data_IF_620316343556
#
_entry.id   IF_620316343556
#
_cell.length_a   1.000
_cell.length_b   1.000
_cell.length_c   1.000
_cell.angle_alpha   90.00
_cell.angle_beta   90.00
_cell.angle_gamma   90.00
#
_symmetry.space_group_name_H-M   'P 1'
#
loop_
_entity.id
_entity.type
_entity.pdbx_description
1 polymer ?
#
# COMPACT_ATOMS: atom_id res chain seq x y z
N UNK A 1 -26.67 -19.93 -18.07
CA UNK A 1 -25.35 -19.61 -17.90
C UNK A 1 -25.72 -18.22 -19.39
N UNK A 2 -24.78 -17.71 -19.05
CA UNK A 2 -24.27 -15.84 -20.19
C UNK A 2 -23.38 -16.88 -20.89
N UNK A 3 -23.11 -17.15 -22.03
CA UNK A 3 -22.61 -17.26 -22.48
C UNK A 3 -21.87 -15.82 -23.64
N UNK A 4 -20.76 -15.50 -23.40
CA UNK A 4 -20.25 -14.15 -24.43
C UNK A 4 -19.25 -14.43 -25.45
N UNK A 5 -18.93 -13.64 -26.08
CA UNK A 5 -17.86 -14.12 -27.44
C UNK A 5 -16.72 -13.09 -26.36
N UNK A 6 -15.50 -13.79 -26.96
CA UNK A 6 -14.28 -13.32 -26.93
C UNK A 6 -13.50 -11.99 -27.53
N UNK A 7 -13.22 -11.08 -27.40
CA UNK A 7 -12.83 -10.07 -28.26
C UNK A 7 -12.24 -10.56 -29.54
N UNK A 8 -11.38 -11.38 -29.76
CA UNK A 8 -10.87 -12.51 -31.16
C UNK A 8 -11.70 -12.91 -31.64
N UNK A 9 -12.58 -14.13 -31.05
CA UNK A 9 -14.04 -14.32 -31.90
C UNK A 9 -14.63 -13.63 -32.22
N UNK A 10 -15.03 -12.33 -32.29
CA UNK A 10 -15.85 -11.21 -32.33
C UNK A 10 -15.38 -10.87 -33.24
N UNK A 11 -14.11 -10.54 -33.76
CA UNK A 11 -13.48 -9.84 -35.21
C UNK A 11 -13.34 -11.44 -35.86
N UNK A 12 -13.22 -12.56 -35.64
CA UNK A 12 -13.18 -13.16 -36.62
C UNK A 12 -14.68 -13.32 -37.18
N UNK A 13 -15.43 -13.13 -36.48
CA UNK A 13 -16.88 -13.16 -37.42
C UNK A 13 -17.06 -11.98 -38.02
N UNK A 14 -17.00 -10.26 -37.57
CA UNK A 14 -16.83 -9.27 -38.38
C UNK A 14 -16.00 -9.51 -39.37
N UNK A 15 -14.93 -10.21 -39.66
CA UNK A 15 -14.28 -10.38 -40.67
C UNK A 15 -14.90 -11.21 -41.72
N UNK A 16 -14.97 -12.22 -40.90
CA UNK A 16 -15.87 -13.53 -41.77
C UNK A 16 -16.93 -12.77 -42.40
N UNK A 17 -17.84 -11.93 -41.97
CA UNK A 17 -18.63 -11.06 -42.92
C UNK A 17 -18.21 -10.16 -43.76
N UNK A 18 -17.17 -9.49 -44.00
CA UNK A 18 -16.50 -9.02 -44.97
C UNK A 18 -15.92 -9.50 -46.40
N UNK A 19 -14.95 -10.84 -45.54
CA UNK A 19 -14.54 -11.65 -47.00
C UNK A 19 -15.52 -12.55 -47.13
N UNK A 20 -16.94 -12.51 -46.69
CA UNK A 20 -18.03 -13.17 -47.26
C UNK A 20 -18.77 -11.93 -48.32
N UNK A 21 -18.93 -10.43 -47.91
CA UNK A 21 -19.18 -9.86 -48.83
C UNK A 21 -18.52 -9.76 -50.28
N UNK A 22 -17.52 -9.98 -50.50
CA UNK A 22 -17.03 -9.61 -51.50
C UNK A 22 -16.85 -10.73 -52.25
N UNK A 23 -17.33 -11.74 -51.95
CA UNK A 23 -17.50 -13.61 -52.72
C UNK A 23 -18.68 -13.69 -53.90
N UNK A 24 -18.92 -13.57 -54.75
CA UNK A 24 -19.53 -13.65 -55.92
C UNK A 24 -20.88 -15.01 -55.53
N UNK A 25 -20.40 -15.93 -54.92
CA UNK A 25 -21.24 -17.39 -54.67
C UNK A 25 -22.38 -16.60 -54.06
N UNK A 26 -23.31 -17.53 -54.46
CA UNK A 26 -24.75 -17.95 -53.80
C UNK A 26 -25.01 -18.99 -52.39
N UNK A 27 -24.20 -19.80 -52.68
CA UNK A 27 -24.44 -21.07 -51.34
C UNK A 27 -23.68 -20.47 -50.08
N UNK A 28 -24.22 -20.97 -48.85
CA UNK A 28 -23.63 -20.65 -47.67
C UNK A 28 -22.38 -21.59 -47.33
N UNK A 29 -20.62 -20.85 -47.55
CA UNK A 29 -19.92 -21.78 -46.95
C UNK A 29 -19.02 -21.17 -45.79
N UNK A 30 -18.39 -21.86 -45.00
CA UNK A 30 -17.96 -21.37 -44.04
C UNK A 30 -16.85 -21.08 -44.04
N UNK A 31 -15.99 -21.21 -45.48
CA UNK A 31 -15.30 -20.68 -46.10
C UNK A 31 -14.58 -19.52 -45.72
N UNK A 32 -15.34 -18.46 -45.82
CA UNK A 32 -14.96 -16.93 -44.78
C UNK A 32 -14.77 -16.82 -43.42
N UNK A 33 -15.85 -17.69 -42.75
CA UNK A 33 -15.15 -17.94 -41.15
C UNK A 33 -13.68 -18.55 -41.25
N UNK A 34 -13.25 -19.85 -41.73
CA UNK A 34 -11.92 -20.22 -41.46
C UNK A 34 -10.96 -19.45 -42.26
N UNK A 35 -11.02 -18.43 -42.91
CA UNK A 35 -9.56 -17.78 -43.44
C UNK A 35 -9.63 -16.75 -42.56
N UNK A 36 -11.08 -16.25 -41.61
CA UNK A 36 -11.12 -15.29 -41.06
C UNK A 36 -10.43 -15.51 -39.63
N UNK A 37 -10.27 -16.58 -39.36
CA UNK A 37 -9.88 -17.44 -38.04
C UNK A 37 -8.73 -17.74 -38.46
N UNK A 38 -7.84 -17.76 -39.60
CA UNK A 38 -6.44 -18.35 -39.32
C UNK A 38 -5.71 -16.72 -39.83
N UNK A 39 -6.73 -15.64 -39.95
CA UNK A 39 -6.16 -14.03 -40.55
C UNK A 39 -6.00 -12.93 -39.19
N UNK A 40 -6.90 -13.65 -37.99
CA UNK A 40 -6.34 -13.03 -37.04
C UNK A 40 -5.21 -13.59 -36.00
N UNK A 41 -4.70 -13.45 -35.30
CA UNK A 41 -3.31 -13.55 -34.31
C UNK A 41 -4.31 -13.95 -32.56
N UNK A 42 -4.93 -15.46 -33.68
CA UNK A 42 -5.73 -15.70 -32.59
C UNK A 42 -5.42 -17.49 -32.16
N UNK A 43 -6.00 -18.31 -30.91
CA UNK A 43 -5.81 -19.21 -31.09
C UNK A 43 -6.17 -20.29 -31.98
N UNK A 44 -7.17 -20.05 -32.47
CA UNK A 44 -7.66 -20.93 -33.82
C UNK A 44 -6.75 -20.59 -34.42
N UNK A 45 -5.93 -19.50 -35.30
CA UNK A 45 -4.90 -19.42 -36.03
C UNK A 45 -3.50 -20.45 -35.68
N UNK A 46 -3.13 -20.60 -34.15
CA UNK A 46 -2.26 -20.49 -33.51
C UNK A 46 -2.31 -22.19 -33.93
N UNK A 47 -3.66 -22.23 -33.62
CA UNK A 47 -3.97 -23.97 -33.96
C UNK A 47 -3.85 -24.39 -35.27
N UNK A 48 -4.51 -23.85 -36.19
CA UNK A 48 -3.94 -24.39 -37.67
C UNK A 48 -2.77 -24.39 -38.09
N UNK A 49 -2.02 -23.27 -37.78
CA UNK A 49 -0.63 -23.75 -38.18
C UNK A 49 0.78 -24.56 -37.62
N UNK A 50 -0.01 -25.39 -36.11
CA UNK A 50 0.54 -26.28 -35.70
C UNK A 50 0.46 -27.55 -36.51
N UNK A 51 -0.94 -27.82 -37.30
CA UNK A 51 -1.52 -28.73 -38.20
C UNK A 51 -0.66 -28.03 -39.57
N UNK A 52 0.02 -27.31 -39.96
CA UNK A 52 0.46 -26.91 -41.16
C UNK A 52 -0.57 -26.17 -42.28
N UNK A 53 -1.53 -25.74 -41.51
CA UNK A 53 -2.70 -25.04 -42.41
C UNK A 53 -2.54 -23.60 -42.09
N UNK A 54 -1.81 -22.90 -42.88
CA UNK A 54 -1.94 -21.47 -42.97
C UNK A 54 -2.71 -20.66 -44.12
N UNK A 55 -2.89 -19.52 -43.81
CA UNK A 55 -4.24 -18.46 -44.45
C UNK A 55 -3.61 -18.94 -45.72
N UNK A 56 -2.94 -18.81 -46.51
CA UNK A 56 -2.10 -19.16 -47.69
C UNK A 56 -2.78 -20.26 -48.38
N UNK A 57 -2.55 -21.53 -47.69
CA UNK A 57 -3.29 -22.95 -48.19
C UNK A 57 -4.40 -22.43 -47.98
N UNK A 58 -5.48 -22.05 -47.55
CA UNK A 58 -6.96 -21.71 -47.07
C UNK A 58 -7.07 -21.14 -48.38
N UNK A 59 -6.59 -19.60 -48.93
CA UNK A 59 -7.25 -18.59 -49.37
C UNK A 59 -6.90 -19.73 -51.47
N UNK A 60 -5.83 -20.00 -51.28
CA UNK A 60 -5.77 -20.72 -52.40
C UNK A 60 -6.56 -22.17 -52.64
N UNK A 61 -7.20 -22.62 -51.75
CA UNK A 61 -8.04 -23.86 -51.64
C UNK A 61 -9.65 -23.29 -51.95
N UNK A 62 -10.00 -22.38 -51.46
CA UNK A 62 -11.02 -21.80 -51.50
C UNK A 62 -11.26 -20.94 -52.33
N UNK A 63 -10.09 -20.34 -53.29
CA UNK A 63 -10.36 -19.29 -54.06
C UNK A 63 -10.60 -17.63 -53.41
N UNK A 64 -11.16 -17.81 -52.23
CA UNK A 64 -10.68 -16.81 -51.71
C UNK A 64 -10.01 -15.05 -51.43
N UNK A 65 -10.76 -13.90 -52.41
CA UNK A 65 -10.00 -12.69 -52.23
C UNK A 65 -9.90 -12.13 -50.99
N UNK A 66 -8.81 -11.46 -50.16
CA UNK A 66 -9.60 -11.02 -49.03
C UNK A 66 -9.17 -9.52 -50.04
N UNK A 67 -10.26 -8.43 -49.01
CA UNK A 67 -10.69 -6.73 -49.36
C UNK A 67 -9.42 -6.71 -49.54
N UNK A 68 -9.15 -5.34 -50.24
CA UNK A 68 -7.65 -4.84 -50.19
C UNK A 68 -7.25 -3.91 -49.02
N UNK A 69 -7.61 -3.70 -47.93
CA UNK A 69 -7.89 -3.01 -46.77
C UNK A 69 -7.77 -4.21 -45.67
N UNK A 70 -7.35 -5.66 -45.80
CA UNK A 70 -7.66 -6.93 -44.70
C UNK A 70 -6.72 -6.90 -44.12
N UNK A 71 -5.08 -6.16 -44.79
CA UNK A 71 -4.16 -6.35 -43.55
C UNK A 71 -3.93 -5.34 -43.08
N UNK A 72 -4.62 -4.03 -42.84
CA UNK A 72 -5.04 -3.02 -41.92
C UNK A 72 -5.53 -2.79 -40.63
N UNK A 73 -6.20 -3.80 -40.47
CA UNK A 73 -7.42 -3.80 -39.44
C UNK A 73 -7.18 -3.94 -38.18
N UNK A 74 -5.91 -3.85 -37.55
CA UNK A 74 -5.88 -4.37 -36.15
C UNK A 74 -6.42 -3.15 -34.88
N UNK A 75 -7.05 -2.55 -35.19
CA UNK A 75 -7.61 -1.56 -34.46
C UNK A 75 -9.18 -1.36 -33.64
N UNK A 76 -9.83 -1.94 -34.58
CA UNK A 76 -11.56 -2.04 -34.20
C UNK A 76 -11.60 -3.30 -33.05
N UNK A 77 -11.29 -2.90 -31.88
CA UNK A 77 -11.59 -3.99 -30.87
C UNK A 77 -13.00 -3.47 -30.59
N UNK A 78 -14.22 -4.32 -30.25
CA UNK A 78 -15.61 -4.38 -30.00
C UNK A 78 -15.51 -4.04 -28.29
N UNK A 79 -15.58 -2.71 -28.03
CA UNK A 79 -15.93 -1.66 -26.93
C UNK A 79 -16.68 -2.87 -25.50
N UNK A 80 -17.09 -4.12 -26.18
CA UNK A 80 -18.05 -4.39 -25.19
C UNK A 80 -17.92 -6.49 -25.70
N UNK A 81 -18.22 -7.36 -24.66
CA UNK A 81 -18.65 -8.24 -24.97
C UNK A 81 -19.78 -8.90 -25.54
N UNK A 82 -19.84 -9.41 -26.72
CA UNK A 82 -20.42 -9.47 -27.34
C UNK A 82 -21.84 -11.13 -26.86
N UNK A 83 -22.76 -10.73 -26.60
CA UNK A 83 -23.51 -11.82 -25.87
C UNK A 83 -23.96 -13.09 -26.95
N UNK A 84 -23.85 -14.25 -26.61
CA UNK A 84 -24.41 -15.58 -27.89
C UNK A 84 -25.55 -15.20 -28.38
N UNK A 85 -26.81 -15.11 -27.55
CA UNK A 85 -27.97 -14.38 -28.15
C UNK A 85 -28.23 -13.58 -29.11
N UNK A 86 -27.12 -12.64 -28.92
CA UNK A 86 -26.97 -11.36 -29.89
C UNK A 86 -25.93 -11.92 -31.29
N UNK A 87 -25.08 -12.70 -30.50
CA UNK A 87 -24.44 -13.23 -31.87
C UNK A 87 -24.95 -14.27 -32.88
N UNK A 88 -26.05 -15.24 -32.53
CA UNK A 88 -26.67 -16.02 -33.11
C UNK A 88 -27.76 -15.11 -33.73
N UNK A 89 -28.44 -13.63 -33.22
CA UNK A 89 -28.85 -13.40 -34.14
C UNK A 89 -28.12 -12.26 -35.35
N UNK A 90 -27.16 -11.81 -35.16
CA UNK A 90 -26.19 -10.97 -35.79
C UNK A 90 -25.48 -11.97 -37.23
N UNK A 91 -24.94 -12.60 -37.14
CA UNK A 91 -24.20 -13.25 -37.79
C UNK A 91 -24.94 -15.03 -37.90
N UNK A 92 -26.60 -14.73 -38.99
CA UNK A 92 -27.00 -15.95 -38.95
C UNK A 92 -26.33 -17.35 -39.87
N UNK A 93 -25.58 -17.03 -41.14
CA UNK A 93 -24.91 -17.41 -41.36
C UNK A 93 -23.78 -18.61 -40.90
N UNK A 94 -23.36 -18.36 -39.78
CA UNK A 94 -22.26 -18.95 -38.97
C UNK A 94 -23.36 -19.41 -37.63
N UNK A 95 -24.79 -19.94 -37.48
CA UNK A 95 -25.75 -20.21 -36.66
C UNK A 95 -25.01 -21.40 -36.23
N UNK A 96 -24.60 -22.31 -37.03
CA UNK A 96 -24.48 -23.95 -36.65
C UNK A 96 -23.29 -23.82 -36.03
N UNK A 97 -22.50 -23.31 -36.65
CA UNK A 97 -21.00 -23.23 -35.91
C UNK A 97 -21.28 -22.74 -34.16
N UNK A 98 -21.92 -21.26 -34.34
CA UNK A 98 -22.08 -20.94 -33.08
C UNK A 98 -22.87 -22.09 -32.04
N UNK A 99 -23.49 -22.67 -32.45
CA UNK A 99 -24.12 -23.44 -31.69
C UNK A 99 -23.15 -24.97 -30.80
N UNK A 100 -22.48 -25.05 -31.79
CA UNK A 100 -21.43 -26.03 -31.54
C UNK A 100 -20.56 -25.75 -30.94
N UNK A 101 -19.81 -24.14 -31.08
CA UNK A 101 -18.87 -23.26 -30.45
C UNK A 101 -19.40 -23.54 -28.75
N UNK A 102 -21.12 -22.95 -28.47
CA UNK A 102 -21.20 -23.01 -27.22
C UNK A 102 -21.49 -24.60 -26.75
N UNK A 103 -21.97 -25.33 -27.35
CA UNK A 103 -22.10 -26.43 -26.73
C UNK A 103 -20.57 -27.04 -26.44
N UNK A 104 -19.85 -27.28 -26.91
CA UNK A 104 -17.82 -27.11 -26.33
C UNK A 104 -18.05 -26.88 -25.24
N UNK A 105 -18.25 -24.75 -25.54
CA UNK A 105 -17.45 -24.04 -24.09
C UNK A 105 -18.57 -24.54 -23.00
N UNK A 106 -19.81 -25.54 -22.90
CA UNK A 106 -20.90 -25.75 -22.02
C UNK A 106 -20.42 -27.33 -21.61
N UNK A 107 -19.01 -27.77 -21.91
CA UNK A 107 -18.64 -29.10 -21.52
C UNK A 107 -17.07 -28.44 -20.43
N UNK A 108 -16.81 -27.28 -20.26
CA UNK A 108 -15.64 -26.87 -18.92
C UNK A 108 -16.60 -26.84 -17.61
N UNK A 109 -15.96 -26.87 -16.57
CA UNK A 109 -16.66 -26.15 -15.24
C UNK A 109 -16.39 -24.62 -14.88
N UNK A 110 -16.20 -23.94 -15.61
CA UNK A 110 -15.29 -22.37 -15.39
C UNK A 110 -16.33 -21.64 -16.00
N UNK A 111 -16.86 -20.73 -16.17
CA UNK A 111 -17.61 -19.86 -17.01
C UNK A 111 -17.09 -19.21 -18.26
N UNK A 112 -17.97 -19.33 -19.03
CA UNK A 112 -17.99 -19.80 -20.70
C UNK A 112 -17.82 -18.76 -21.58
N UNK A 113 -16.69 -18.52 -21.62
CA UNK A 113 -16.48 -16.97 -22.85
C UNK A 113 -15.98 -18.12 -24.10
N UNK A 114 -16.97 -17.81 -25.22
CA UNK A 114 -16.68 -18.15 -26.58
C UNK A 114 -15.06 -18.22 -27.66
N UNK A 115 -14.37 -18.48 -27.42
CA UNK A 115 -12.81 -17.99 -28.29
C UNK A 115 -12.94 -18.25 -29.56
N UNK A 116 -11.89 -17.84 -30.14
CA UNK A 116 -11.82 -18.33 -31.74
C UNK A 116 -11.39 -19.71 -31.94
N UNK A 117 -10.96 -20.31 -31.17
CA UNK A 117 -10.43 -22.09 -30.60
C UNK A 117 -12.40 -22.75 -30.66
N UNK A 118 -13.07 -22.01 -30.23
CA UNK A 118 -14.64 -23.01 -29.95
C UNK A 118 -15.23 -22.52 -31.53
N UNK A 119 -14.97 -21.49 -31.84
CA UNK A 119 -15.48 -20.95 -33.39
C UNK A 119 -15.04 -21.91 -34.42
N UNK A 120 -13.32 -22.41 -34.06
CA UNK A 120 -12.94 -23.54 -35.25
C UNK A 120 -13.40 -24.67 -34.45
N UNK A 121 -13.46 -25.19 -33.99
CA UNK A 121 -14.02 -26.55 -33.19
C UNK A 121 -15.37 -26.48 -33.69
N UNK A 122 -16.49 -25.26 -33.65
CA UNK A 122 -17.63 -25.09 -34.00
C UNK A 122 -17.62 -25.89 -35.48
N UNK A 123 -16.91 -24.90 -36.70
CA UNK A 123 -16.77 -25.31 -37.75
C UNK A 123 -16.17 -27.16 -37.92
N UNK A 124 -15.52 -27.14 -37.65
CA UNK A 124 -14.70 -28.86 -37.66
C UNK A 124 -16.15 -29.94 -37.10
N UNK A 125 -16.82 -29.34 -35.77
CA UNK A 125 -18.33 -30.20 -35.86
C UNK A 125 -19.04 -29.74 -37.09
N UNK A 126 -19.40 -29.06 -37.85
CA UNK A 126 -20.56 -29.12 -39.09
C UNK A 126 -20.03 -30.55 -40.01
N UNK A 127 -20.86 -30.73 -40.74
CA UNK A 127 -20.86 -31.21 -42.10
C UNK A 127 -20.15 -30.92 -43.28
N UNK A 128 -19.99 -29.15 -43.33
CA UNK A 128 -19.12 -28.79 -44.18
C UNK A 128 -18.03 -28.95 -44.51
N UNK A 129 -18.02 -28.49 -46.10
CA UNK A 129 -16.08 -29.18 -46.98
C UNK A 129 -15.41 -28.69 -46.30
N UNK A 130 -15.57 -27.64 -45.74
CA UNK A 130 -14.22 -26.91 -44.66
C UNK A 130 -13.88 -27.95 -43.93
N UNK A 131 -14.99 -28.41 -42.69
CA UNK A 131 -14.40 -29.24 -42.20
C UNK A 131 -13.66 -30.75 -42.56
N UNK A 132 -14.38 -31.18 -43.56
CA UNK A 132 -13.80 -32.49 -44.20
C UNK A 132 -12.18 -32.09 -45.35
N UNK A 133 -11.96 -30.79 -45.95
CA UNK A 133 -10.97 -30.37 -45.97
C UNK A 133 -9.64 -30.26 -44.69
N UNK A 134 -10.01 -29.36 -43.14
CA UNK A 134 -9.08 -29.47 -42.65
C UNK A 134 -8.39 -30.76 -42.38
N UNK A 135 -9.58 -31.68 -42.40
CA UNK A 135 -9.32 -32.94 -41.60
C UNK A 135 -8.42 -33.70 -43.20
N UNK A 136 -8.34 -33.65 -43.99
CA UNK A 136 -7.63 -34.24 -45.24
C UNK A 136 -5.86 -33.64 -45.14
N UNK A 137 -6.12 -32.11 -44.99
CA UNK A 137 -5.08 -31.53 -45.31
C UNK A 137 -4.09 -31.26 -44.39
N UNK A 138 -4.44 -31.10 -42.76
CA UNK A 138 -3.52 -30.90 -41.83
C UNK A 138 -4.09 -32.08 -40.55
N UNK A 139 -5.19 -32.99 -41.21
CA UNK A 139 -5.59 -34.02 -39.96
C UNK A 139 -6.29 -33.30 -38.72
N UNK A 140 -6.59 -32.45 -38.56
CA UNK A 140 -7.32 -31.37 -37.89
C UNK A 140 -8.62 -32.06 -37.73
N UNK A 141 -9.46 -32.39 -36.29
CA UNK A 141 -10.82 -32.38 -36.31
C UNK A 141 -11.29 -32.00 -34.72
N UNK A 142 -12.73 -31.63 -35.10
CA UNK A 142 -13.10 -31.82 -33.38
C UNK A 142 -12.63 -32.29 -32.15
N UNK A 143 -12.57 -33.64 -32.41
CA UNK A 143 -12.04 -34.56 -31.49
C UNK A 143 -10.50 -34.48 -30.99
N UNK A 144 -9.42 -34.42 -32.02
CA UNK A 144 -8.34 -33.75 -31.77
C UNK A 144 -8.11 -32.74 -30.99
N UNK A 145 -8.88 -31.90 -31.28
CA UNK A 145 -9.43 -30.56 -30.74
C UNK A 145 -9.70 -30.32 -29.42
N UNK A 146 -11.00 -31.21 -29.10
CA UNK A 146 -11.24 -31.35 -27.45
C UNK A 146 -10.12 -31.42 -26.76
N UNK A 147 -9.00 -31.97 -26.64
CA UNK A 147 -8.02 -32.86 -25.74
C UNK A 147 -6.88 -31.24 -25.81
N UNK A 148 -7.04 -30.47 -26.89
CA UNK A 148 -6.27 -29.16 -26.97
C UNK A 148 -6.74 -28.13 -26.07
N UNK A 149 -8.49 -28.25 -26.41
CA UNK A 149 -8.79 -27.23 -25.56
C UNK A 149 -9.03 -27.77 -24.23
N UNK A 150 -9.33 -28.65 -23.30
CA UNK A 150 -9.11 -29.22 -22.35
C UNK A 150 -8.06 -29.16 -21.33
N UNK A 151 -6.93 -29.31 -22.07
CA UNK A 151 -5.59 -29.28 -21.29
C UNK A 151 -5.18 -28.06 -21.16
N UNK A 152 -5.45 -26.33 -21.60
CA UNK A 152 -5.33 -25.71 -20.94
C UNK A 152 -6.26 -24.73 -20.24
N UNK A 153 -7.10 -25.15 -19.76
CA UNK A 153 -7.80 -24.79 -18.56
C UNK A 153 -7.81 -25.22 -17.15
N UNK A 154 -6.70 -26.49 -17.15
CA UNK A 154 -5.87 -27.36 -15.94
C UNK A 154 -4.79 -26.50 -15.74
N UNK A 155 -4.35 -25.40 -16.70
CA UNK A 155 -3.13 -24.29 -16.22
C UNK A 155 -3.53 -23.62 -15.50
N UNK A 156 -3.31 -22.91 -14.43
CA UNK A 156 -3.78 -21.88 -14.10
C UNK A 156 -2.73 -20.47 -14.64
N UNK A 157 -3.21 -19.82 -15.39
CA UNK A 157 -2.05 -19.03 -15.79
C UNK A 157 -1.41 -18.39 -14.65
N UNK A 158 0.30 -18.88 -14.37
CA UNK A 158 0.99 -18.01 -13.50
C UNK A 158 1.11 -16.57 -14.31
N UNK A 159 0.97 -15.12 -13.46
CA UNK A 159 1.31 -14.06 -14.26
C UNK A 159 2.19 -13.82 -14.86
N UNK A 160 1.78 -13.09 -16.07
CA UNK A 160 3.24 -12.80 -16.83
C UNK A 160 4.75 -12.19 -16.22
N UNK A 161 5.44 -12.26 -16.01
CA UNK A 161 6.46 -11.79 -15.61
C UNK A 161 6.72 -10.48 -15.94
N UNK A 162 6.62 -9.24 -15.65
CA UNK A 162 6.74 -8.14 -16.37
C UNK A 162 7.71 -7.58 -16.19
N UNK A 163 9.25 -8.14 -15.48
CA UNK A 163 10.25 -7.85 -15.17
C UNK A 163 11.35 -8.11 -17.18
N UNK A 164 10.57 -7.02 -18.32
CA UNK A 164 11.83 -6.58 -19.37
C UNK A 164 12.63 -5.77 -18.99
N UNK A 165 13.58 -6.93 -18.55
CA UNK A 165 15.01 -6.22 -18.35
C UNK A 165 15.32 -5.03 -19.62
N UNK A 166 15.29 -4.21 -19.57
CA UNK A 166 15.84 -2.75 -19.98
C UNK A 166 17.40 -3.02 -20.05
N UNK A 167 18.07 -3.18 -21.25
CA UNK A 167 19.13 -2.85 -21.02
C UNK A 167 19.99 -1.62 -20.09
N UNK A 168 19.93 -2.12 -19.01
CA UNK A 168 20.83 -1.20 -18.36
C UNK A 168 22.60 -0.64 -18.81
N UNK A 169 22.59 0.41 -19.35
CA UNK A 169 23.82 1.28 -19.95
C UNK A 169 24.32 1.21 -18.10
N UNK A 170 25.87 0.73 -18.53
CA UNK A 170 26.88 0.88 -17.71
C UNK A 170 27.00 2.18 -16.74
N UNK A 171 27.12 1.88 -15.56
CA UNK A 171 27.32 3.41 -14.81
C UNK A 171 29.21 3.66 -15.41
N UNK A 172 28.74 5.44 -16.24
CA UNK A 172 30.21 5.69 -16.67
C UNK A 172 30.97 6.26 -15.72
N UNK A 173 32.39 6.17 -15.40
CA UNK A 173 33.14 6.85 -14.51
C UNK A 173 32.80 8.54 -13.94
N UNK A 174 32.33 8.87 -14.87
CA UNK A 174 31.35 10.40 -14.01
C UNK A 174 30.25 10.07 -13.62
N UNK A 175 29.44 9.17 -13.80
CA UNK A 175 28.09 8.63 -12.77
C UNK A 175 28.41 8.35 -11.70
N UNK A 176 30.01 7.57 -11.44
CA UNK A 176 30.12 7.39 -10.12
C UNK A 176 30.66 8.46 -9.44
N UNK A 177 31.66 9.19 -9.92
CA UNK A 177 31.87 10.50 -9.08
C UNK A 177 30.73 11.52 -8.81
N UNK A 178 29.98 11.28 -9.51
CA UNK A 178 28.89 11.99 -9.46
C UNK A 178 27.71 11.83 -8.57
N UNK A 179 27.56 10.39 -8.30
CA UNK A 179 27.22 9.46 -6.90
C UNK A 179 27.79 10.10 -5.62
N UNK A 180 28.81 9.65 -5.76
CA UNK A 180 29.93 9.81 -4.56
C UNK A 180 29.76 10.96 -4.05
N UNK A 181 30.17 12.53 -4.99
CA UNK A 181 29.68 13.68 -4.80
C UNK A 181 28.62 13.97 -4.13
N UNK A 182 27.09 13.74 -4.66
CA UNK A 182 25.69 13.37 -4.09
C UNK A 182 25.83 12.95 -2.92
N UNK A 183 26.06 11.81 -2.45
CA UNK A 183 26.49 11.19 -0.92
C UNK A 183 27.13 11.87 0.30
N UNK A 184 28.60 12.52 -0.45
CA UNK A 184 29.19 13.14 0.09
C UNK A 184 28.02 14.39 1.38
N UNK A 185 27.46 14.90 0.06
CA UNK A 185 27.06 16.73 0.30
C UNK A 185 25.75 15.90 1.15
N UNK A 186 24.72 14.76 0.82
CA UNK A 186 23.90 14.38 1.87
C UNK A 186 24.20 13.32 3.14
N UNK A 187 25.36 13.19 2.99
CA UNK A 187 25.90 12.66 4.71
C UNK A 187 26.05 13.79 5.31
N UNK A 188 26.52 15.08 4.77
CA UNK A 188 27.25 16.01 5.80
C UNK A 188 25.87 16.76 5.86
N UNK A 189 25.03 17.30 4.84
CA UNK A 189 23.48 17.37 5.08
C UNK A 189 22.82 16.71 6.45
N UNK A 190 23.14 15.61 6.71
CA UNK A 190 22.41 14.37 7.23
C UNK A 190 22.93 14.66 9.10
N UNK A 191 24.42 15.02 9.07
CA UNK A 191 25.06 14.89 10.16
C UNK A 191 25.33 16.49 10.83
N UNK A 192 24.65 17.21 10.15
CA UNK A 192 24.59 18.96 10.99
C UNK A 192 23.14 18.72 11.21
N UNK A 193 22.17 18.30 10.62
CA UNK A 193 20.84 17.93 10.70
C UNK A 193 20.67 17.71 12.43
N UNK A 194 21.43 16.51 12.69
CA UNK A 194 21.38 15.64 13.76
C UNK A 194 21.93 16.30 14.37
N UNK A 195 23.08 16.98 14.45
CA UNK A 195 24.00 17.55 15.67
C UNK A 195 23.13 18.87 16.39
N UNK A 196 22.36 19.49 14.96
CA UNK A 196 20.81 20.64 15.76
C UNK A 196 19.87 20.27 16.92
N UNK A 197 19.36 18.62 16.22
CA UNK A 197 18.36 18.12 16.94
C UNK A 197 18.98 17.39 18.13
N UNK A 198 20.51 16.87 17.95
CA UNK A 198 21.16 16.78 19.58
C UNK A 198 21.46 17.72 21.05
N UNK A 199 21.61 19.19 20.36
CA UNK A 199 21.72 20.14 20.86
C UNK A 199 20.59 20.73 21.51
N UNK A 200 19.09 20.70 20.81
CA UNK A 200 17.88 20.24 21.48
C UNK A 200 17.88 19.72 22.28
N UNK A 201 17.81 18.29 22.03
CA UNK A 201 17.46 17.27 23.14
C UNK A 201 18.43 17.62 24.20
N UNK A 202 19.83 18.27 24.13
CA UNK A 202 20.50 18.22 25.29
C UNK A 202 19.92 19.52 26.30
N UNK A 203 19.91 20.59 25.63
CA UNK A 203 19.91 21.84 26.08
C UNK A 203 18.18 22.54 26.55
N UNK A 204 17.64 21.60 26.00
CA UNK A 204 16.14 22.30 25.60
C UNK A 204 15.24 21.07 26.70
N UNK A 205 15.96 20.12 26.08
CA UNK A 205 15.09 18.66 26.89
C UNK A 205 15.45 18.22 27.45
N UNK A 206 16.53 18.45 28.07
CA UNK A 206 17.50 17.87 28.92
C UNK A 206 17.33 16.03 29.16
N UNK A 207 17.00 15.51 27.71
CA UNK A 207 16.49 14.17 27.75
C UNK A 207 17.50 13.56 27.29
N UNK A 208 17.89 12.10 28.26
CA UNK A 208 19.20 11.31 27.84
C UNK A 208 18.65 9.99 26.99
N UNK A 209 17.37 10.52 27.02
CA UNK A 209 17.07 8.53 26.53
C UNK A 209 16.71 9.26 24.69
N UNK A 210 16.22 10.09 25.10
CA UNK A 210 16.11 10.84 23.20
C UNK A 210 17.75 11.03 22.61
N UNK A 211 18.52 11.50 23.29
CA UNK A 211 19.97 11.67 22.95
C UNK A 211 20.50 10.32 22.84
N UNK A 212 20.24 9.09 23.27
CA UNK A 212 21.14 7.77 23.39
C UNK A 212 20.23 7.40 21.96
N UNK A 213 19.15 7.71 21.62
CA UNK A 213 18.70 6.76 20.14
C UNK A 213 19.03 7.82 19.11
N UNK A 214 19.62 9.11 19.35
CA UNK A 214 19.95 9.84 18.51
C UNK A 214 21.31 9.33 18.43
N UNK A 215 22.11 9.62 19.55
CA UNK A 215 23.50 8.53 19.62
C UNK A 215 23.57 7.62 18.32
N UNK A 216 22.53 6.73 18.82
CA UNK A 216 22.56 5.06 17.65
C UNK A 216 22.82 5.62 16.24
N UNK A 217 21.51 6.50 16.06
CA UNK A 217 21.47 6.84 14.46
C UNK A 217 23.21 7.73 13.72
N UNK A 218 23.52 8.50 14.75
CA UNK A 218 24.89 8.64 13.67
C UNK A 218 26.12 7.64 14.00
N UNK A 219 26.19 6.79 14.72
CA UNK A 219 27.16 5.54 14.48
C UNK A 219 26.46 4.96 13.68
N UNK A 220 24.90 4.75 13.41
CA UNK A 220 25.09 4.25 11.57
C UNK A 220 25.03 4.71 10.78
N UNK A 221 24.96 6.07 10.64
CA UNK A 221 25.86 7.01 9.59
C UNK A 221 27.25 6.79 9.21
N UNK A 222 27.96 6.40 10.20
CA UNK A 222 29.31 6.36 10.44
C UNK A 222 29.84 5.01 9.44
N UNK A 223 29.02 4.02 10.50
CA UNK A 223 29.00 2.75 9.64
C UNK A 223 28.74 2.67 8.46
N UNK A 224 27.22 2.90 7.76
CA UNK A 224 26.91 3.00 6.91
C UNK A 224 27.93 3.98 5.28
N UNK A 225 28.53 4.64 6.10
CA UNK A 225 29.72 5.54 4.73
C UNK A 225 30.77 4.80 4.71
N UNK A 226 31.03 3.71 5.61
CA UNK A 226 32.83 2.50 5.75
C UNK A 226 32.45 2.16 4.10
N UNK A 227 31.04 1.28 3.98
CA UNK A 227 30.87 0.25 3.18
C UNK A 227 30.93 0.83 1.67
N UNK A 228 30.82 2.50 1.42
CA UNK A 228 31.13 3.19 0.42
C UNK A 228 32.58 3.69 0.44
N UNK A 229 33.20 4.05 1.28
CA UNK A 229 34.61 4.32 1.20
C UNK A 229 34.95 5.89 1.79
N UNK A 230 35.38 6.44 2.72
CA UNK A 230 35.72 7.55 3.30
C UNK A 230 36.47 8.85 2.37
N UNK A 231 37.65 8.31 1.51
CA UNK A 231 38.52 8.68 0.34
C UNK A 231 37.62 8.74 -0.92
N UNK A 232 36.88 8.05 -0.83
CA UNK A 232 36.33 7.96 -2.67
C UNK A 232 34.97 9.54 -2.12
N UNK A 233 34.31 9.52 -1.04
CA UNK A 233 33.60 10.63 -0.80
C UNK A 233 34.36 11.71 -0.64
N UNK A 234 35.68 11.96 0.23
CA UNK A 234 36.28 13.71 0.24
C UNK A 234 36.88 13.46 -1.27
N UNK A 235 37.66 12.70 -2.16
CA UNK A 235 38.11 12.85 -3.46
C UNK A 235 36.91 13.24 -4.07
N UNK A 236 36.06 12.88 -4.02
CA UNK A 236 34.82 13.36 -5.31
C UNK A 236 34.39 15.10 -5.05
N UNK A 237 34.58 15.42 -3.97
CA UNK A 237 33.71 16.57 -3.68
C UNK A 237 34.29 17.82 -4.38
N UNK A 238 33.76 18.91 -4.86
CA UNK A 238 33.93 19.83 -5.44
C UNK A 238 32.90 21.49 -5.43
N UNK A 239 33.10 21.39 -3.86
CA UNK A 239 31.98 22.58 -2.72
C UNK A 239 32.69 23.67 -4.01
N UNK A 240 33.30 24.13 -4.65
CA UNK A 240 33.60 25.71 -5.64
C UNK A 240 32.73 25.21 -6.74
N UNK A 241 32.59 24.30 -7.70
CA UNK A 241 31.89 24.61 -8.51
C UNK A 241 30.09 24.04 -8.25
N UNK A 242 29.78 23.94 -6.92
CA UNK A 242 28.48 23.34 -7.04
C UNK A 242 27.58 24.21 -7.40
N UNK A 243 26.11 23.74 -7.80
CA UNK A 243 25.52 24.79 -8.36
C UNK A 243 24.30 24.91 -7.22
N UNK A 244 24.39 26.07 -7.03
CA UNK A 244 22.75 26.18 -6.33
C UNK A 244 23.21 26.84 -4.34
N UNK A 245 24.56 26.94 -4.59
CA UNK A 245 25.10 27.44 -3.35
C UNK A 245 25.11 28.78 -2.56
N UNK A 246 24.39 29.95 -3.65
CA UNK A 246 23.92 30.84 -3.16
C UNK A 246 22.63 30.93 -3.34
N UNK A 247 21.77 30.17 -3.70
CA UNK A 247 20.51 30.07 -3.77
C UNK A 247 19.74 29.93 -1.87
N UNK A 248 19.32 30.98 -1.30
CA UNK A 248 18.55 31.36 0.12
C UNK A 248 17.56 31.73 -0.28
N UNK A 249 16.13 31.36 0.61
CA UNK A 249 14.97 31.99 0.45
C UNK A 249 14.65 32.47 1.57
N UNK A 250 13.98 33.79 1.46
CA UNK A 250 13.33 34.77 2.86
C UNK A 250 13.51 34.06 3.72
N UNK A 251 12.31 32.78 3.73
CA UNK A 251 12.05 31.60 4.87
C UNK A 251 13.04 31.00 4.90
N UNK A 252 13.69 30.79 5.01
CA UNK A 252 15.09 30.03 5.32
C UNK A 252 15.71 30.77 6.59
N UNK A 253 15.42 31.65 6.90
CA UNK A 253 16.16 32.83 8.05
C UNK A 253 14.83 32.91 8.54
N UNK A 254 13.95 32.57 8.70
CA UNK A 254 12.42 33.03 8.99
C UNK A 254 12.10 31.42 10.35
N UNK A 255 12.80 31.70 11.39
CA UNK A 255 12.54 30.56 12.58
C UNK A 255 11.95 31.17 13.20
N UNK A 256 10.46 30.95 13.82
CA UNK A 256 9.58 31.93 14.76
C UNK A 256 9.88 31.08 15.95
N UNK A 257 10.33 30.02 15.93
CA UNK A 257 10.47 29.44 17.80
C UNK A 257 11.89 28.14 17.62
N UNK A 258 11.96 27.62 18.54
CA UNK A 258 12.43 26.36 18.91
C UNK A 258 12.16 25.37 18.40
N UNK A 259 10.75 25.26 18.87
CA UNK A 259 9.81 23.92 18.14
C UNK A 259 9.62 23.81 16.20
N UNK A 260 10.03 25.13 15.67
CA UNK A 260 10.57 25.46 14.30
C UNK A 260 11.27 25.04 13.55
N UNK A 261 12.22 25.21 14.53
CA UNK A 261 14.00 25.39 14.37
C UNK A 261 13.96 23.61 14.36
N UNK A 262 13.17 22.86 15.33
CA UNK A 262 13.56 21.36 15.61
C UNK A 262 12.90 20.84 14.57
N UNK A 263 11.86 21.39 13.80
CA UNK A 263 10.94 20.81 12.83
C UNK A 263 11.81 20.48 11.64
N UNK A 264 12.03 21.39 11.27
CA UNK A 264 12.79 21.90 9.87
C UNK A 264 14.36 21.51 9.77
N UNK A 265 14.82 20.67 11.11
CA UNK A 265 15.71 19.93 11.06
C UNK A 265 15.52 18.40 11.21
N UNK A 266 14.78 18.46 11.48
CA UNK A 266 13.69 16.72 11.43
C UNK A 266 13.89 16.12 9.83
N UNK A 267 13.03 17.62 9.13
CA UNK A 267 12.83 17.24 7.87
C UNK A 267 13.96 17.20 6.93
N UNK A 268 15.02 18.02 7.27
CA UNK A 268 16.22 18.02 6.35
C UNK A 268 17.04 16.85 6.27
N UNK A 269 16.74 15.89 7.66
CA UNK A 269 17.78 14.95 7.72
C UNK A 269 17.15 13.87 7.23
N UNK A 270 15.61 13.74 7.39
CA UNK A 270 14.91 12.79 6.57
C UNK A 270 14.63 12.82 4.96
N UNK A 271 15.19 14.42 4.60
CA UNK A 271 15.13 14.50 3.16
C UNK A 271 16.60 14.16 2.65
N UNK A 272 17.74 14.11 3.48
CA UNK A 272 19.18 13.65 3.16
C UNK A 272 18.99 12.08 3.49
N UNK A 273 18.58 11.54 4.62
CA UNK A 273 18.24 10.32 4.43
C UNK A 273 18.01 9.58 2.99
N UNK A 274 16.79 10.16 2.62
CA UNK A 274 16.04 9.46 1.75
C UNK A 274 17.00 9.89 0.61
N UNK A 275 17.87 10.96 0.20
CA UNK A 275 19.24 10.67 -0.77
C UNK A 275 20.28 10.16 -0.45
N UNK A 276 20.73 9.61 0.26
CA UNK A 276 21.38 8.77 0.70
C UNK A 276 21.10 7.15 0.44
N UNK A 277 19.30 6.92 1.16
CA UNK A 277 19.06 5.57 0.24
C UNK A 277 19.07 5.14 -0.95
N UNK A 278 18.46 6.49 -1.43
CA UNK A 278 18.12 6.13 -3.22
C UNK A 278 19.81 6.45 -3.87
N UNK A 279 20.42 7.01 -3.70
CA UNK A 279 21.57 7.10 -3.80
C UNK A 279 22.96 5.87 -4.00
N UNK A 280 22.77 5.37 -2.56
CA UNK A 280 23.77 4.31 -2.02
C UNK A 280 23.02 3.03 -3.49
N UNK A 281 22.20 3.09 -3.41
CA UNK A 281 21.65 1.71 -4.37
C UNK A 281 22.77 1.62 -5.54
N UNK A 282 23.06 2.36 -6.24
CA UNK A 282 24.54 2.34 -7.17
C UNK A 282 25.31 2.31 -6.70
N UNK A 283 25.70 1.90 -5.62
CA UNK A 283 27.43 1.36 -5.20
C UNK A 283 27.08 0.43 -4.12
N UNK A 284 26.42 0.38 -3.36
CA UNK A 284 26.41 0.19 -2.07
C UNK A 284 24.98 -0.57 -1.70
N UNK A 285 24.02 -1.38 -1.89
CA UNK A 285 23.22 -2.16 -1.66
C UNK A 285 23.04 -1.96 -0.09
N UNK A 286 24.21 -2.41 0.51
CA UNK A 286 24.52 -2.40 2.08
C UNK A 286 24.37 -1.14 2.54
N UNK A 287 25.13 -0.37 2.05
CA UNK A 287 25.14 1.15 2.83
C UNK A 287 23.10 1.48 2.49
N UNK A 288 22.59 1.11 1.23
CA UNK A 288 21.36 1.91 0.84
C UNK A 288 20.38 0.84 1.90
N UNK A 289 20.67 -0.12 2.43
CA UNK A 289 19.35 -0.93 3.59
C UNK A 289 19.79 -0.17 4.62
N UNK A 290 20.89 0.28 5.19
CA UNK A 290 21.22 1.02 6.75
C UNK A 290 20.74 2.44 6.47
N UNK A 291 20.96 3.13 5.40
CA UNK A 291 20.33 4.24 4.86
C UNK A 291 18.94 4.64 4.87
N UNK A 292 17.74 3.59 4.45
CA UNK A 292 16.80 3.34 4.50
C UNK A 292 16.24 3.26 6.14
N UNK A 293 16.68 2.18 6.78
CA UNK A 293 16.50 1.99 8.48
C UNK A 293 16.47 3.43 8.82
N UNK A 294 18.08 4.31 8.68
CA UNK A 294 18.11 5.04 9.46
C UNK A 294 16.58 6.25 9.23
N UNK A 295 16.26 6.59 8.14
CA UNK A 295 15.43 6.95 7.25
C UNK A 295 13.95 7.00 8.02
N UNK A 296 13.47 5.75 8.35
CA UNK A 296 12.35 5.39 9.43
C UNK A 296 12.50 5.29 10.66
N UNK A 297 14.01 5.66 11.27
CA UNK A 297 14.51 5.83 12.42
C UNK A 297 13.84 7.31 12.92
N UNK A 298 14.17 8.11 11.91
CA UNK A 298 13.97 9.40 11.81
C UNK A 298 12.28 10.08 11.86
N UNK A 299 12.09 9.14 11.03
CA UNK A 299 10.17 9.49 11.62
C UNK A 299 10.05 8.81 13.01
N UNK A 300 10.43 7.73 13.32
CA UNK A 300 9.96 7.53 14.75
C UNK A 300 10.67 8.63 16.11
N UNK A 301 11.69 9.10 15.27
CA UNK A 301 12.57 10.02 16.51
C UNK A 301 11.65 11.41 16.43
N UNK A 302 11.06 11.65 15.34
CA UNK A 302 10.53 13.39 15.06
C UNK A 302 9.27 12.96 16.02
N UNK A 303 7.96 11.63 15.48
CA UNK A 303 6.85 11.58 16.39
C UNK A 303 7.37 11.49 18.03
N UNK A 304 8.10 10.91 18.41
CA UNK A 304 8.70 10.39 19.81
C UNK A 304 8.77 12.21 20.68
N UNK A 305 9.58 12.79 19.41
CA UNK A 305 10.16 14.06 20.16
C UNK A 305 8.86 14.95 20.10
N UNK A 306 7.91 15.49 19.40
CA UNK A 306 6.96 16.37 18.97
C UNK A 306 6.23 15.77 20.14
N UNK A 307 5.61 14.64 20.21
CA UNK A 307 4.88 13.84 21.34
C UNK A 307 4.95 14.09 22.39
N UNK A 308 6.55 13.74 22.76
CA UNK A 308 7.13 14.60 24.27
C UNK A 308 6.96 15.83 24.52
N UNK A 309 7.08 16.44 23.67
CA UNK A 309 6.85 18.11 23.82
C UNK A 309 5.42 18.35 24.01
N UNK A 310 4.86 18.26 23.42
CA UNK A 310 3.18 18.25 23.45
C UNK A 310 2.50 17.68 24.72
N UNK A 311 3.04 17.00 25.10
CA UNK A 311 2.40 15.95 26.24
C UNK A 311 3.19 16.81 27.89
N UNK A 312 4.27 16.78 27.86
CA UNK A 312 4.85 18.28 28.76
C UNK A 312 4.43 19.93 28.88
N UNK A 313 4.04 20.01 27.96
CA UNK A 313 3.51 21.24 27.83
C UNK A 313 1.76 21.07 28.48
N UNK A 314 1.32 20.06 27.84
CA UNK A 314 -0.14 19.85 28.43
C UNK A 314 -0.24 19.59 29.67
N UNK A 315 1.04 19.08 30.64
CA UNK A 315 0.90 18.55 31.83
C UNK A 315 1.87 19.54 32.91
N UNK A 316 2.75 20.84 32.08
CA UNK A 316 3.66 21.28 33.18
C UNK A 316 3.17 22.11 34.06
N UNK A 317 1.94 22.58 34.19
CA UNK A 317 1.41 23.27 35.31
C UNK A 317 0.59 22.19 36.04
N UNK A 318 0.48 20.88 36.12
CA UNK A 318 -0.10 20.26 36.67
C UNK A 318 0.99 19.88 38.04
N UNK A 319 0.26 19.49 39.14
CA UNK A 319 1.33 19.27 40.07
C UNK A 319 0.31 18.22 40.70
N UNK A 320 -1.07 18.28 41.49
CA UNK A 320 -2.02 17.09 42.03
C UNK A 320 -2.60 16.84 41.30
N UNK A 321 -2.85 15.37 40.72
CA UNK A 321 -3.72 14.48 40.50
C UNK A 321 -3.99 13.17 41.54
N UNK A 322 -5.72 13.52 41.35
CA UNK A 322 -7.00 12.59 42.20
C UNK A 322 -7.65 11.38 41.34
N UNK A 323 -7.20 10.60 42.24
CA UNK A 323 -7.95 9.11 41.69
C UNK A 323 -9.00 8.79 42.56
N UNK A 324 -10.17 9.00 42.23
CA UNK A 324 -11.32 8.52 42.90
C UNK A 324 -12.16 7.64 42.46
N UNK A 325 -12.70 6.80 43.73
CA UNK A 325 -13.34 5.71 43.55
C UNK A 325 -14.98 6.36 44.56
N UNK A 326 -16.32 5.76 44.34
CA UNK A 326 -17.25 6.16 44.86
C UNK A 326 -17.17 5.26 46.10
N UNK A 327 -16.89 4.02 46.64
CA UNK A 327 -16.45 3.31 47.36
C UNK A 327 -15.47 3.94 48.32
N UNK A 328 -14.93 4.95 47.61
CA UNK A 328 -13.40 5.45 49.01
C UNK A 328 -14.01 6.96 49.56
N UNK A 329 -15.04 7.02 48.98
CA UNK A 329 -15.29 8.85 49.43
C UNK A 329 -16.76 8.30 50.68
N UNK A 330 -16.44 9.04 51.90
CA UNK A 330 -17.62 8.62 52.77
C UNK A 330 -18.78 9.53 52.36
N UNK A 331 -18.75 10.52 51.95
CA UNK A 331 -19.96 11.45 51.54
C UNK A 331 -20.07 11.03 49.60
N UNK A 332 -19.66 10.35 49.21
CA UNK A 332 -20.27 10.04 47.38
C UNK A 332 -18.58 10.50 46.80
N UNK A 333 -18.36 10.33 45.79
CA UNK A 333 -17.31 10.75 44.72
C UNK A 333 -17.53 12.21 44.48
N UNK A 334 -18.75 12.78 44.55
CA UNK A 334 -19.17 13.40 43.68
C UNK A 334 -19.10 14.98 44.35
N UNK A 335 -19.21 15.13 45.48
CA UNK A 335 -18.98 16.59 46.46
C UNK A 335 -17.03 16.55 46.71
N UNK A 336 -16.28 15.14 46.66
CA UNK A 336 -14.86 15.12 47.12
C UNK A 336 -14.13 15.91 45.49
N UNK A 337 -15.22 15.44 44.50
CA UNK A 337 -13.90 15.75 43.16
C UNK A 337 -14.56 17.18 43.04
N UNK A 338 -16.02 18.05 43.66
CA UNK A 338 -16.28 19.30 43.43
C UNK A 338 -15.17 20.38 44.40
N UNK A 339 -14.97 19.18 45.85
CA UNK A 339 -14.51 20.41 46.89
C UNK A 339 -13.09 20.40 46.19
N UNK A 340 -12.30 19.17 45.61
CA UNK A 340 -11.19 18.98 45.69
C UNK A 340 -10.91 20.17 44.47
N UNK A 341 -11.64 20.29 43.17
CA UNK A 341 -11.84 21.14 42.14
C UNK A 341 -11.74 22.84 42.30
N UNK A 342 -12.63 23.55 43.21
CA UNK A 342 -12.84 24.13 43.92
C UNK A 342 -11.57 24.69 44.54
N UNK A 343 -10.54 23.35 45.25
CA UNK A 343 -9.10 24.16 45.80
C UNK A 343 -7.84 24.11 44.83
N UNK A 344 -8.81 24.14 42.89
CA UNK A 344 -7.53 24.03 42.55
C UNK A 344 -6.87 22.56 42.28
N UNK A 345 -7.47 21.44 41.72
CA UNK A 345 -7.25 20.66 41.38
C UNK A 345 -7.01 20.46 40.22
N UNK A 346 -5.56 19.66 39.63
CA UNK A 346 -5.07 20.14 38.30
C UNK A 346 -5.98 18.76 37.42
N UNK A 347 -5.46 17.30 37.98
CA UNK A 347 -6.27 16.31 37.45
C UNK A 347 -7.36 15.36 37.85
N UNK A 348 -8.18 15.12 37.60
CA UNK A 348 -9.05 14.13 38.30
C UNK A 348 -8.93 12.86 37.22
N UNK A 349 -8.89 11.33 37.93
CA UNK A 349 -8.98 10.27 37.12
C UNK A 349 -10.45 9.60 37.75
N UNK A 350 -11.42 8.85 37.13
CA UNK A 350 -12.07 8.32 37.21
C UNK A 350 -11.51 7.09 37.65
N UNK A 351 -11.60 6.53 38.67
CA UNK A 351 -11.31 4.65 38.88
C UNK A 351 -12.28 4.27 39.51
N UNK A 352 -13.39 3.97 38.72
CA UNK A 352 -14.83 3.04 38.75
C UNK A 352 -14.32 1.60 38.78
N UNK A 353 -14.86 0.53 39.60
CA UNK A 353 -14.24 -1.04 39.28
C UNK A 353 -15.78 -1.31 39.67
N UNK A 354 -16.70 -1.10 40.38
CA UNK A 354 -17.72 -1.55 40.42
C UNK A 354 -19.24 -0.78 39.82
N UNK A 355 -18.92 -0.05 39.68
CA UNK A 355 -19.72 0.62 38.38
C UNK A 355 -20.19 -0.47 37.24
N UNK A 356 -21.73 -0.21 36.99
CA UNK A 356 -22.58 -0.72 35.37
C UNK A 356 -21.47 0.69 34.26
N UNK A 357 -21.30 0.36 33.18
CA UNK A 357 -21.12 0.91 32.10
C UNK A 357 -22.11 2.16 31.95
N UNK A 358 -23.15 2.09 32.58
CA UNK A 358 -24.37 3.06 32.03
C UNK A 358 -24.04 4.11 32.98
N UNK A 359 -23.85 3.53 34.71
CA UNK A 359 -23.73 4.24 35.47
C UNK A 359 -22.24 5.00 35.57
N UNK A 360 -21.26 4.41 34.95
CA UNK A 360 -19.62 5.02 35.04
C UNK A 360 -20.33 6.22 33.42
N UNK A 361 -20.60 6.27 32.50
CA UNK A 361 -21.21 7.07 31.24
C UNK A 361 -21.89 8.32 32.29
N UNK A 362 -22.90 8.19 32.89
CA UNK A 362 -23.50 9.16 33.32
C UNK A 362 -22.73 9.90 34.59
N UNK A 363 -21.66 8.99 35.53
CA UNK A 363 -20.95 9.72 36.45
C UNK A 363 -19.67 10.40 35.77
N UNK A 364 -19.21 10.20 34.58
CA UNK A 364 -17.99 10.37 33.82
C UNK A 364 -18.77 12.08 33.01
N UNK A 365 -19.97 11.85 32.36
CA UNK A 365 -20.80 13.16 31.94
C UNK A 365 -20.89 13.98 32.82
N UNK A 366 -20.98 14.08 34.38
CA UNK A 366 -21.34 15.13 35.35
C UNK A 366 -19.59 15.68 36.01
N UNK A 367 -18.64 14.28 35.40
CA UNK A 367 -17.26 14.70 36.21
C UNK A 367 -16.76 15.78 35.27
N UNK A 368 -17.12 15.55 33.88
CA UNK A 368 -16.66 15.92 32.97
C UNK A 368 -17.11 17.50 33.00
N UNK A 369 -18.26 18.21 33.41
CA UNK A 369 -18.80 19.06 33.42
C UNK A 369 -18.43 19.75 34.78
N UNK A 370 -17.80 19.84 35.57
CA UNK A 370 -17.19 20.09 36.40
C UNK A 370 -15.61 20.57 36.19
N UNK A 371 -14.88 19.65 35.98
CA UNK A 371 -13.54 19.83 35.37
C UNK A 371 -13.63 20.79 34.17
N UNK A 372 -14.57 21.13 33.29
CA UNK A 372 -14.35 21.85 32.36
C UNK A 372 -14.38 23.21 33.02
N UNK A 373 -15.51 23.44 33.93
CA UNK A 373 -15.34 25.05 34.43
C UNK A 373 -14.92 25.38 35.54
N UNK A 374 -13.51 23.98 36.05
CA UNK A 374 -12.69 24.31 36.38
C UNK A 374 -11.15 24.15 35.86
N UNK A 375 -11.19 24.13 34.71
CA UNK A 375 -9.69 24.05 33.74
C UNK A 375 -8.89 22.72 33.80
N UNK A 376 -9.88 21.67 34.41
CA UNK A 376 -9.14 21.01 34.99
C UNK A 376 -8.85 19.90 34.07
N UNK A 377 -8.13 18.95 34.33
CA UNK A 377 -7.59 17.65 32.97
C UNK A 377 -9.21 16.37 33.72
N UNK A 378 -9.71 15.58 32.78
CA UNK A 378 -10.46 14.48 32.88
C UNK A 378 -9.56 13.34 32.84
N UNK A 379 -9.42 12.27 32.99
CA UNK A 379 -8.41 10.76 32.59
C UNK A 379 -9.70 9.67 33.35
N UNK A 380 -9.87 8.87 32.24
CA UNK A 380 -11.00 7.82 32.43
C UNK A 380 -9.96 6.70 33.00
N UNK A 381 -9.71 5.67 33.85
CA UNK A 381 -9.27 4.36 33.98
C UNK A 381 -9.78 3.46 32.94
N UNK A 382 -8.63 2.69 32.78
CA UNK A 382 -8.56 1.12 31.88
C UNK A 382 -9.54 1.66 30.62
N UNK A 383 -11.08 2.43 30.60
CA UNK A 383 -11.92 2.78 29.22
C UNK A 383 -11.58 3.45 28.37
N UNK A 384 -11.28 3.01 27.46
CA UNK A 384 -10.75 3.84 25.99
C UNK A 384 -12.09 4.20 25.57
N UNK A 385 -13.10 3.67 25.28
CA UNK A 385 -14.24 3.69 24.68
C UNK A 385 -14.91 5.11 25.61
N UNK A 386 -14.77 4.71 26.68
CA UNK A 386 -15.64 5.75 27.88
C UNK A 386 -15.26 6.90 27.88
N UNK A 387 -13.70 7.12 27.65
CA UNK A 387 -12.96 8.41 27.33
C UNK A 387 -13.14 8.86 26.14
N UNK A 388 -13.45 8.53 25.54
CA UNK A 388 -14.79 9.29 24.38
C UNK A 388 -15.53 9.43 23.97
N UNK A 389 -16.67 8.78 25.09
CA UNK A 389 -18.08 8.77 25.03
C UNK A 389 -18.16 10.20 25.66
N UNK A 390 -17.24 9.95 26.76
CA UNK A 390 -17.33 11.72 27.95
C UNK A 390 -16.74 13.01 27.58
N UNK A 391 -15.91 12.65 26.25
CA UNK A 391 -15.00 13.67 25.83
C UNK A 391 -13.82 14.19 27.01
N UNK A 392 -13.07 13.00 27.67
CA UNK A 392 -12.14 13.40 28.49
C UNK A 392 -11.11 13.28 27.70
N UNK A 393 -9.81 13.87 28.66
CA UNK A 393 -8.74 14.29 27.94
C UNK A 393 -7.66 13.56 27.93
N UNK A 394 -8.04 12.49 28.55
CA UNK A 394 -7.12 11.25 28.49
C UNK A 394 -7.36 10.22 29.39
N UNK A 395 -6.70 8.46 28.99
CA UNK A 395 -6.68 7.92 29.52
C UNK A 395 -5.81 7.14 30.24
N UNK A 396 -6.13 6.22 31.44
CA UNK A 396 -5.13 5.84 32.01
C UNK A 396 -5.02 4.13 32.07
N UNK A 397 -3.95 3.32 31.57
CA UNK A 397 -4.62 1.97 32.06
C UNK A 397 -3.21 1.41 32.62
N UNK A 398 -3.20 0.15 32.84
CA UNK A 398 -2.08 -0.77 34.02
C UNK A 398 -1.95 -1.56 32.75
N UNK A 399 -1.42 -2.63 33.55
CA UNK A 399 -0.18 -3.82 32.69
C UNK A 399 -1.01 -4.85 31.89
N UNK A 400 -2.46 -4.90 32.66
CA UNK A 400 -3.07 -6.35 31.86
C UNK A 400 -4.01 -5.71 31.57
N UNK A 401 -4.34 -4.20 31.45
CA UNK A 401 -5.47 -3.35 30.55
C UNK A 401 -4.64 -3.38 28.95
N UNK A 402 -5.69 -3.12 27.53
CA UNK A 402 -5.10 -2.73 26.54
C UNK A 402 -4.23 -2.16 26.15
N UNK A 403 -2.87 -2.41 25.56
CA UNK A 403 -1.57 -2.09 25.18
C UNK A 403 -1.73 -0.60 24.66
N UNK A 404 -0.76 0.42 24.63
CA UNK A 404 -1.11 1.69 24.75
C UNK A 404 -0.83 1.68 22.89
N UNK A 405 -0.53 0.83 22.47
CA UNK A 405 -1.00 0.79 20.79
C UNK A 405 -2.66 1.20 20.52
N UNK A 406 -3.15 0.08 20.72
CA UNK A 406 -4.60 0.20 20.87
C UNK A 406 -5.31 1.22 21.71
N UNK A 407 -5.02 1.40 22.77
CA UNK A 407 -5.42 2.33 23.38
C UNK A 407 -5.29 3.28 22.01
N UNK A 408 -4.40 4.06 21.66
CA UNK A 408 -4.22 4.97 20.79
C UNK A 408 -4.97 4.86 19.48
N UNK A 409 -5.23 3.82 18.95
CA UNK A 409 -6.37 3.66 18.12
C UNK A 409 -7.63 3.73 18.21
N UNK A 410 -8.24 3.66 19.52
CA UNK A 410 -9.58 4.11 20.17
C UNK A 410 -9.54 5.63 20.08
N UNK A 411 -8.34 5.98 21.05
CA UNK A 411 -8.55 7.74 21.38
C UNK A 411 -8.41 8.41 20.57
N UNK A 412 -7.51 7.82 19.79
CA UNK A 412 -6.87 9.04 18.47
C UNK A 412 -5.82 9.50 19.03
N UNK A 413 -4.87 10.44 18.22
CA UNK A 413 -3.75 10.87 18.27
C UNK A 413 -3.80 12.43 19.17
N UNK A 414 -4.82 12.72 19.76
CA UNK A 414 -4.71 13.77 20.90
C UNK A 414 -4.72 13.70 22.09
N UNK A 415 -5.40 12.73 22.81
CA UNK A 415 -5.71 12.33 24.35
C UNK A 415 -4.36 12.03 24.58
N UNK A 416 -4.67 11.88 26.05
CA UNK A 416 -3.20 11.20 26.66
C UNK A 416 -3.69 9.59 27.33
N UNK A 417 -2.45 9.29 27.25
CA UNK A 417 -2.43 7.91 27.30
C UNK A 417 -1.24 7.58 28.29
N UNK A 418 -2.09 7.59 30.28
CA UNK A 418 -0.89 7.33 31.24
C UNK A 418 -0.70 5.93 31.27
N UNK A 419 0.13 5.17 31.73
CA UNK A 419 0.60 4.18 31.99
C UNK A 419 1.28 3.62 33.40
N UNK A 420 0.18 3.02 34.32
CA UNK A 420 0.96 2.77 35.70
C UNK A 420 2.14 2.24 35.31
N UNK A 421 3.72 2.21 36.20
CA UNK A 421 5.04 1.50 36.19
C UNK A 421 5.06 0.70 37.25
N UNK A 422 5.77 0.01 37.47
CA UNK A 422 6.20 -0.82 38.97
C UNK A 422 7.89 -1.21 38.63
N UNK A 423 8.44 -0.90 37.42
CA UNK A 423 9.65 -1.17 37.35
C UNK A 423 10.50 -0.44 36.21
N UNK A 424 11.43 -0.11 36.32
CA UNK A 424 12.24 0.66 35.30
C UNK A 424 11.97 0.13 34.13
N UNK A 425 11.39 -1.24 33.96
CA UNK A 425 11.48 -2.29 32.33
C UNK A 425 10.01 -1.70 31.97
N UNK A 426 9.14 -1.61 33.07
CA UNK A 426 7.95 -0.86 32.27
C UNK A 426 7.90 0.32 32.61
N UNK A 427 8.74 1.02 32.90
CA UNK A 427 8.42 2.48 32.72
C UNK A 427 9.33 2.56 31.25
N UNK A 428 10.81 2.22 30.93
CA UNK A 428 11.50 2.54 29.49
C UNK A 428 10.44 1.78 28.45
N UNK A 429 9.47 0.33 28.31
CA UNK A 429 8.57 0.52 27.53
C UNK A 429 7.20 0.82 27.57
N UNK A 430 6.64 1.81 28.57
CA UNK A 430 5.53 2.62 28.42
C UNK A 430 6.16 3.97 27.15
N UNK A 431 7.19 4.18 27.55
CA UNK A 431 7.48 5.11 26.58
C UNK A 431 8.04 4.91 25.01
N UNK A 432 8.78 3.88 25.01
CA UNK A 432 8.96 2.98 23.39
C UNK A 432 7.25 2.71 23.31
N UNK A 433 6.39 2.43 23.60
CA UNK A 433 5.16 1.82 23.72
C UNK A 433 4.09 3.15 23.07
N UNK A 434 4.76 4.76 23.43
CA UNK A 434 3.69 5.93 23.12
C UNK A 434 2.88 5.84 23.86
N UNK A 435 3.25 5.93 25.61
CA UNK A 435 3.09 6.91 26.76
C UNK A 435 3.19 7.96 26.97
N UNK A 436 2.07 9.20 27.08
CA UNK A 436 2.28 10.35 27.17
C UNK A 436 2.65 10.77 28.60
N UNK A 437 2.49 9.95 29.44
CA UNK A 437 3.27 9.92 31.25
C UNK A 437 2.50 8.71 31.45
N UNK A 438 3.60 8.74 32.98
CA UNK A 438 3.16 7.43 33.57
C UNK A 438 3.56 7.31 34.96
N UNK A 439 2.35 6.51 35.61
CA UNK A 439 2.41 6.48 37.03
C UNK A 439 3.08 5.58 37.95
N UNK A 440 3.97 6.27 38.11
CA UNK A 440 4.60 5.11 39.25
C UNK A 440 4.81 5.04 40.98
N UNK A 441 4.60 3.91 41.16
CA UNK A 441 4.32 3.17 42.47
C UNK A 441 3.99 1.77 42.23
N UNK A 442 3.65 1.05 43.50
CA UNK A 442 3.27 2.07 45.01
C UNK A 442 4.91 2.49 45.44
N UNK A 443 4.62 3.57 45.51
CA UNK A 443 5.68 4.33 46.70
C UNK A 443 5.91 3.71 48.03
N UNK A 444 4.56 4.04 48.36
CA UNK A 444 4.64 3.06 50.04
C UNK A 444 3.48 1.89 49.76
N UNK A 445 3.58 0.91 50.84
CA UNK A 445 2.90 0.17 50.72
C UNK A 445 1.57 0.43 51.09
N UNK A 446 0.09 -0.08 50.05
CA UNK A 446 -1.03 0.47 49.86
C UNK A 446 -1.54 -0.79 50.17
N UNK A 447 -2.85 -0.87 51.03
CA UNK A 447 -3.73 -1.49 51.01
C UNK A 447 -5.35 -1.24 49.65
N UNK A 448 -4.85 -0.49 49.09
CA UNK A 448 -5.67 0.29 47.96
C UNK A 448 -5.58 -0.43 46.55
N UNK A 449 -4.51 -1.58 46.77
CA UNK A 449 -5.05 -2.75 45.23
C UNK A 449 -4.98 -3.72 45.81
N UNK A 450 -6.48 -4.08 45.78
CA UNK A 450 -7.27 -4.84 45.84
C UNK A 450 -8.09 -4.75 44.42
#
# INVERSE_FOLDING_TARGET
MHYSLTAGAQRALIQAERIASGSTEMEPTLAPLLAALALEESRAAEIMLAHQIDLTLILEEFQIQLPGDAVAFSIDSPEQPLEMSQALQQYPAFREVLNHAMQQASRSDVPAEIGSEHLLWGLLATSAEESAWLQRAGGLSAEKLDDSINVLFRQTAEPIDVDFALRKASATAGDQTNTLRTIDAAANRLREGLRVIEDFLRFSLDDAHLMSLLKTTRHQLADALRFIGTDALISSRDTINDVGTSVSTTSEFDRSSLEHLLQANLKRVQEAARTLEEFSKLISPDAAAIFKQMRYASYTLEKTILTCISSQRRLQDSRLYLLVSENLCHHGAGPAIRESLAAGMDLVQIREKSMTDRQLLEHGKRVREWTRKAGAMLIMNDRPDLAIAIDADGVHVGQEELPVREVRQIVGPRRLIGVSTHNMEQARRAVLDGADYIGVGPTFPTLTKN
#
